data_IF_058105065198
#
_entry.id   IF_058105065198
#
_cell.length_a   1.000
_cell.length_b   1.000
_cell.length_c   1.000
_cell.angle_alpha   90.00
_cell.angle_beta   90.00
_cell.angle_gamma   90.00
#
_symmetry.space_group_name_H-M   'P 1'
#
loop_
_entity.id
_entity.type
_entity.pdbx_description
1 polymer ?
#
# COMPACT_ATOMS: atom_id res chain seq x y z
N UNK A 1 -1.72 13.82 27.18
CA UNK A 1 -0.38 13.23 26.96
C UNK A 1 0.40 12.09 26.10
N UNK A 2 0.44 12.69 24.91
CA UNK A 2 0.99 11.88 23.76
C UNK A 2 1.27 12.55 22.16
N UNK A 3 2.09 13.62 22.25
CA UNK A 3 2.00 14.27 20.82
C UNK A 3 2.84 13.76 20.52
N UNK A 4 2.74 12.55 19.39
CA UNK A 4 3.65 12.32 18.51
C UNK A 4 3.98 13.14 17.52
N UNK A 5 5.01 13.59 17.93
CA UNK A 5 6.41 14.80 17.22
C UNK A 5 6.14 13.92 15.91
N UNK A 6 6.41 13.80 15.19
CA UNK A 6 6.24 13.73 13.83
C UNK A 6 8.30 14.15 13.76
N UNK A 7 9.29 13.28 14.28
CA UNK A 7 10.44 13.49 13.60
C UNK A 7 10.55 13.95 11.83
N UNK A 8 10.86 15.34 11.71
CA UNK A 8 10.99 15.68 10.69
C UNK A 8 11.85 14.64 10.18
N UNK A 9 11.88 13.88 8.96
CA UNK A 9 13.26 13.27 8.29
C UNK A 9 13.53 13.87 7.03
N UNK A 10 14.61 15.26 7.37
CA UNK A 10 14.90 15.59 5.95
C UNK A 10 15.67 14.37 5.63
N UNK A 11 15.81 13.30 6.27
CA UNK A 11 16.70 12.06 5.52
C UNK A 11 15.76 11.62 4.30
N UNK A 12 16.70 11.19 3.36
CA UNK A 12 15.95 10.07 1.99
C UNK A 12 15.06 9.20 2.31
N UNK A 13 13.81 8.65 2.25
CA UNK A 13 13.02 7.90 2.60
C UNK A 13 13.34 6.49 1.82
N UNK A 14 13.57 5.44 2.82
CA UNK A 14 14.26 4.27 2.35
C UNK A 14 12.91 3.34 1.98
N UNK A 15 12.76 3.05 0.92
CA UNK A 15 11.59 1.88 0.32
C UNK A 15 12.28 0.63 0.21
N UNK A 16 13.15 -0.07 0.88
CA UNK A 16 13.28 -1.13 1.21
C UNK A 16 12.08 -2.16 1.93
N UNK A 17 11.81 -1.55 2.98
CA UNK A 17 10.18 -2.23 2.96
C UNK A 17 9.28 -2.67 2.25
N UNK A 18 9.15 -1.61 1.31
CA UNK A 18 7.67 -1.42 0.45
C UNK A 18 8.28 -2.42 -0.76
N UNK A 19 9.80 -2.76 -1.05
CA UNK A 19 9.93 -4.06 -2.13
C UNK A 19 9.72 -4.85 -1.83
N UNK A 20 10.50 -5.28 -0.27
CA UNK A 20 10.26 -6.74 0.38
C UNK A 20 9.01 -7.02 0.65
N UNK A 21 7.78 -6.27 1.63
CA UNK A 21 6.50 -6.31 1.31
C UNK A 21 5.72 -6.76 -0.02
N UNK A 22 6.47 -6.26 -1.11
CA UNK A 22 5.94 -6.39 -2.38
C UNK A 22 6.41 -7.54 -3.08
N UNK A 23 7.43 -8.53 -2.83
CA UNK A 23 7.67 -9.41 -3.40
C UNK A 23 6.88 -10.46 -2.29
N UNK A 24 7.03 -10.41 -1.53
CA UNK A 24 5.97 -11.10 -0.74
C UNK A 24 4.75 -11.06 -0.76
N UNK A 25 3.90 -10.73 -0.88
CA UNK A 25 2.76 -9.97 -1.64
C UNK A 25 2.58 -11.04 -3.68
N UNK A 26 3.94 -11.21 -3.90
CA UNK A 26 3.52 -11.79 -5.18
C UNK A 26 3.78 -13.12 -5.21
N UNK A 27 4.77 -13.66 -4.31
CA UNK A 27 5.02 -14.95 -4.17
C UNK A 27 3.93 -15.30 -3.24
N UNK A 28 3.19 -14.81 -2.61
CA UNK A 28 1.73 -15.53 -1.70
C UNK A 28 0.79 -15.67 -2.99
N UNK A 29 0.68 -14.65 -4.18
CA UNK A 29 -0.30 -15.07 -4.89
C UNK A 29 -0.29 -15.77 -6.11
N UNK A 30 1.76 -16.36 -6.31
CA UNK A 30 1.65 -17.07 -7.29
C UNK A 30 1.58 -18.75 -6.43
N UNK A 31 1.53 -18.38 -4.92
CA UNK A 31 1.22 -20.01 -4.33
C UNK A 31 -0.11 -20.17 -4.21
N UNK A 32 -1.13 -19.23 -4.48
CA UNK A 32 -2.34 -19.19 -4.37
C UNK A 32 -3.02 -19.30 -5.48
N UNK A 33 -2.54 -18.78 -6.78
CA UNK A 33 -2.85 -19.34 -7.92
C UNK A 33 -2.41 -20.83 -8.30
N UNK A 34 -1.46 -21.67 -6.86
CA UNK A 34 -1.08 -22.25 -7.81
C UNK A 34 -2.01 -23.74 -7.55
N UNK A 35 -2.80 -23.36 -5.98
CA UNK A 35 -3.40 -23.78 -5.27
C UNK A 35 -4.56 -23.37 -4.77
N UNK A 36 -6.27 -22.97 -5.36
CA UNK A 36 -6.97 -21.54 -5.04
C UNK A 36 -7.83 -22.50 -3.94
N UNK A 37 -7.32 -23.86 -3.38
CA UNK A 37 -8.38 -24.83 -2.39
C UNK A 37 -7.90 -24.58 -1.18
N UNK A 38 -6.01 -24.26 -0.80
CA UNK A 38 -5.21 -24.00 0.53
C UNK A 38 -5.87 -22.88 1.14
N UNK A 39 -6.84 -23.26 2.01
CA UNK A 39 -7.29 -22.13 2.46
C UNK A 39 -5.52 -21.70 3.56
N UNK A 40 -4.92 -22.01 4.15
CA UNK A 40 -4.00 -21.63 4.96
C UNK A 40 -2.87 -20.72 3.97
N UNK A 41 -2.91 -20.52 2.50
CA UNK A 41 -2.20 -19.90 1.88
C UNK A 41 -3.19 -18.53 1.59
N UNK A 42 -4.14 -18.85 1.33
CA UNK A 42 -5.61 -18.29 1.08
C UNK A 42 -5.41 -16.70 2.26
N UNK A 43 -5.30 -17.99 3.48
CA UNK A 43 -5.34 -16.42 4.69
C UNK A 43 -3.99 -16.03 5.07
N UNK A 44 -2.84 -16.41 4.73
CA UNK A 44 -1.62 -16.04 4.16
C UNK A 44 -1.74 -14.78 3.48
N UNK A 45 -2.03 -14.95 2.40
CA UNK A 45 -2.20 -13.84 1.03
C UNK A 45 -2.87 -12.84 1.56
N UNK A 46 -4.02 -12.91 2.18
CA UNK A 46 -4.69 -11.59 2.93
C UNK A 46 -3.83 -11.33 3.79
N UNK A 47 -3.61 -11.71 4.99
CA UNK A 47 -2.47 -10.88 6.14
C UNK A 47 -1.30 -10.45 4.87
N UNK A 48 -0.74 -10.94 3.76
CA UNK A 48 0.85 -10.46 2.90
C UNK A 48 0.02 -9.08 2.51
N UNK A 49 -1.54 -9.24 2.05
CA UNK A 49 -2.42 -7.82 0.95
C UNK A 49 -2.62 -6.54 2.36
N UNK A 50 -2.43 -6.67 3.44
CA UNK A 50 -3.25 -5.78 4.65
C UNK A 50 -1.64 -5.18 4.93
N UNK A 51 -0.88 -6.01 5.21
CA UNK A 51 0.61 -5.17 5.71
C UNK A 51 1.46 -4.55 4.58
N UNK A 52 1.33 -5.17 3.35
CA UNK A 52 1.41 -4.66 1.64
C UNK A 52 1.13 -2.88 1.88
N UNK A 53 -0.31 -2.79 1.97
CA UNK A 53 -0.85 -1.99 1.67
C UNK A 53 -0.90 -0.81 3.10
N UNK A 54 -0.63 -0.97 4.23
CA UNK A 54 -0.04 0.05 4.96
C UNK A 54 1.38 0.36 4.68
N UNK A 55 2.25 -0.05 4.30
CA UNK A 55 3.30 -0.30 3.47
C UNK A 55 3.82 1.03 3.06
N UNK A 56 2.87 0.44 1.59
CA UNK A 56 2.37 1.47 0.35
C UNK A 56 2.17 2.78 0.81
N UNK A 57 0.79 2.85 1.59
CA UNK A 57 0.29 4.07 2.23
C UNK A 57 1.78 4.66 2.87
N UNK A 58 2.43 4.48 4.01
CA UNK A 58 3.01 4.68 4.38
C UNK A 58 4.33 5.58 3.99
N UNK A 59 5.02 4.42 2.30
CA UNK A 59 6.11 4.74 1.85
C UNK A 59 5.58 5.97 1.15
N UNK A 60 4.34 5.97 0.29
CA UNK A 60 4.03 7.49 -0.66
C UNK A 60 3.93 8.63 0.35
N UNK A 61 3.00 8.41 1.46
CA UNK A 61 3.08 9.76 2.63
C UNK A 61 4.65 10.40 3.13
N UNK A 62 5.13 9.59 3.38
CA UNK A 62 6.94 9.75 3.55
C UNK A 62 7.52 10.05 2.56
N UNK A 63 7.36 9.71 1.24
CA UNK A 63 8.19 10.41 0.33
C UNK A 63 7.18 11.89 -0.10
N UNK A 64 5.76 11.93 -0.09
CA UNK A 64 5.33 13.40 -0.53
C UNK A 64 5.97 14.44 0.60
N UNK A 65 5.97 13.78 1.67
CA UNK A 65 6.58 14.98 2.92
C UNK A 65 8.04 15.15 3.00
N UNK A 66 9.36 14.11 2.42
CA UNK A 66 10.06 14.52 2.27
C UNK A 66 10.27 15.23 0.50
N UNK A 67 9.33 15.44 -0.31
CA UNK A 67 9.62 15.67 -1.73
C UNK A 67 8.57 17.34 -1.44
N UNK A 68 8.12 17.84 -0.23
CA UNK A 68 7.02 18.97 0.12
C UNK A 68 7.95 20.52 0.52
N UNK A 69 7.74 21.43 -0.37
CA UNK A 69 8.23 22.35 0.84
C UNK A 69 7.79 22.97 2.40
N UNK A 70 6.21 22.12 2.26
CA UNK A 70 5.74 22.18 3.53
C UNK A 70 5.20 20.99 4.04
N UNK A 71 6.29 19.99 4.66
CA UNK A 71 6.16 18.76 4.73
C UNK A 71 4.56 18.59 5.91
N UNK A 72 4.24 19.19 6.75
CA UNK A 72 2.91 20.12 7.70
C UNK A 72 1.47 19.84 6.70
N UNK A 73 1.63 20.56 5.56
CA UNK A 73 0.76 20.54 4.81
C UNK A 73 0.39 18.89 4.36
N UNK A 74 1.61 18.42 4.01
CA UNK A 74 0.61 16.55 3.84
C UNK A 74 0.73 15.97 4.81
N UNK A 75 1.08 16.27 5.82
CA UNK A 75 0.50 15.49 7.63
C UNK A 75 -0.70 16.10 7.74
N UNK A 76 -1.55 17.45 7.13
CA UNK A 76 -3.41 17.96 7.66
C UNK A 76 -3.71 16.91 6.00
N UNK A 77 -3.42 16.76 4.99
CA UNK A 77 -4.33 16.02 4.01
C UNK A 77 -4.97 14.68 4.99
N UNK A 78 -6.25 14.68 3.98
CA UNK A 78 -6.72 13.33 4.08
C UNK A 78 -5.89 12.72 3.74
N UNK A 79 -6.85 11.08 3.70
CA UNK A 79 -5.96 10.31 2.51
C UNK A 79 -6.81 10.41 1.27
N UNK A 80 -7.82 11.02 0.81
CA UNK A 80 -8.37 10.94 -0.34
C UNK A 80 -7.44 12.43 -1.20
N UNK A 81 -7.21 13.41 -0.53
CA UNK A 81 -6.23 14.86 -1.14
C UNK A 81 -4.85 14.22 -1.24
N UNK A 82 -4.46 12.96 -0.10
CA UNK A 82 -3.09 12.45 -0.41
C UNK A 82 -2.99 11.73 -1.44
N UNK A 83 -4.06 10.55 -2.30
CA UNK A 83 -3.70 9.95 -2.99
C UNK A 83 -4.03 11.03 -4.97
N UNK A 84 -5.18 11.59 -4.52
CA UNK A 84 -5.49 12.75 -5.73
C UNK A 84 -3.64 13.63 -5.95
N UNK A 85 -3.33 14.37 -4.85
CA UNK A 85 -1.74 14.55 -5.07
C UNK A 85 -0.94 14.34 -5.31
N UNK A 86 -0.75 12.62 -5.02
CA UNK A 86 0.48 11.73 -5.79
C UNK A 86 0.08 10.92 -7.15
N UNK A 87 -1.30 11.37 -7.54
CA UNK A 87 -1.61 10.79 -9.02
C UNK A 87 -1.41 11.96 -10.07
N UNK A 88 -1.65 12.80 -9.12
CA UNK A 88 -1.39 14.56 -9.67
C UNK A 88 0.24 14.63 -9.78
N UNK A 89 1.19 14.17 -9.16
CA UNK A 89 2.58 13.79 -9.30
C UNK A 89 3.21 12.91 -10.51
N UNK A 90 2.06 11.84 -10.96
CA UNK A 90 2.71 10.66 -11.55
C UNK A 90 3.14 9.65 -10.55
N UNK A 91 2.74 8.97 -9.52
CA UNK A 91 3.49 8.73 -8.71
C UNK A 91 2.60 7.48 -8.44
N UNK A 92 1.58 7.14 -9.00
CA UNK A 92 0.04 6.33 -8.75
C UNK A 92 -0.03 5.77 -10.12
N UNK A 93 -0.16 4.19 -10.36
CA UNK A 93 -1.00 3.91 -11.25
C UNK A 93 -2.63 4.09 -11.72
N UNK A 94 -3.06 4.18 -10.35
CA UNK A 94 -4.68 4.15 -10.65
C UNK A 94 -4.84 5.66 -10.01
N UNK A 95 -6.49 6.03 -9.63
CA UNK A 95 -6.88 7.55 -9.19
C UNK A 95 -7.61 7.01 -7.90
N UNK A 96 -8.18 8.34 -7.50
CA UNK A 96 -8.65 8.45 -6.13
C UNK A 96 -9.42 6.99 -5.63
N UNK A 97 -10.75 6.72 -6.70
CA UNK A 97 -11.75 5.48 -7.03
C UNK A 97 -10.98 4.47 -6.48
N UNK A 98 -9.64 4.20 -7.23
CA UNK A 98 -8.76 2.69 -7.16
C UNK A 98 -8.43 2.42 -5.75
N UNK A 99 -8.16 3.46 -5.31
CA UNK A 99 -7.24 3.86 -3.74
C UNK A 99 -8.16 3.72 -2.77
N UNK A 100 -9.37 4.26 -2.71
CA UNK A 100 -10.55 4.13 -2.15
C UNK A 100 -10.94 2.32 -2.36
N UNK A 101 -11.09 1.50 -2.96
CA UNK A 101 -11.39 0.08 -3.36
C UNK A 101 -10.15 -0.38 -2.13
N UNK A 102 -8.88 -0.52 -3.00
CA UNK A 102 -8.08 -1.32 -1.90
C UNK A 102 -8.11 -0.98 -0.34
N UNK A 103 -8.76 0.64 -0.19
CA UNK A 103 -8.78 1.01 1.62
C UNK A 103 -10.03 -0.10 2.07
N UNK A 104 -11.02 0.15 1.45
CA UNK A 104 -12.21 -1.10 1.56
C UNK A 104 -11.64 -2.43 1.45
N UNK A 105 -11.09 -3.07 0.52
CA UNK A 105 -10.27 -4.22 0.61
C UNK A 105 -9.67 -4.25 2.30
N UNK A 106 -8.41 -3.62 2.32
CA UNK A 106 -8.03 -3.41 3.78
C UNK A 106 -9.14 -3.72 4.70
N UNK A 107 -9.51 -2.85 4.81
CA UNK A 107 -10.78 -2.44 6.06
C UNK A 107 -11.48 -3.88 6.24
N UNK A 108 -11.51 -5.16 5.18
CA UNK A 108 -12.20 -6.08 5.39
C UNK A 108 -11.50 -7.14 5.81
N UNK A 109 -10.04 -7.49 6.24
CA UNK A 109 -8.92 -8.21 6.11
C UNK A 109 -9.23 -8.37 7.45
N UNK A 110 -9.72 -7.98 8.35
CA UNK A 110 -10.18 -8.27 9.91
C UNK A 110 -11.46 -9.45 9.73
N UNK A 111 -12.28 -9.40 8.90
CA UNK A 111 -13.31 -10.46 8.58
C UNK A 111 -12.92 -11.52 7.79
N UNK A 112 -11.74 -11.60 7.42
CA UNK A 112 -11.29 -12.23 6.15
C UNK A 112 -11.87 -13.94 6.91
N UNK A 113 -11.52 -14.13 7.99
CA UNK A 113 -12.35 -15.58 8.96
C UNK A 113 -13.90 -15.65 7.84
N UNK A 114 -14.31 -15.37 7.25
CA UNK A 114 -15.16 -15.30 6.59
C UNK A 114 -14.76 -15.76 5.09
N UNK A 115 -14.70 -17.29 4.61
CA UNK A 115 -14.36 -17.29 3.38
C UNK A 115 -14.76 -16.22 2.35
N UNK A 116 -16.18 -15.85 2.32
CA UNK A 116 -17.23 -14.91 1.51
C UNK A 116 -16.44 -13.57 1.35
N UNK A 117 -15.64 -13.13 2.15
CA UNK A 117 -14.97 -11.62 2.36
C UNK A 117 -13.48 -12.34 2.19
N UNK A 118 -12.74 -12.79 2.81
CA UNK A 118 -11.55 -13.74 2.13
C UNK A 118 -11.22 -13.80 0.82
N UNK A 119 -12.33 -14.32 -0.19
CA UNK A 119 -12.01 -14.42 -1.53
C UNK A 119 -12.85 -12.96 -2.14
N UNK A 120 -13.18 -12.15 -1.20
CA UNK A 120 -13.57 -10.57 -2.14
C UNK A 120 -12.25 -9.98 -1.56
N UNK A 121 -11.20 -10.11 -1.15
CA UNK A 121 -10.46 -9.00 -0.72
C UNK A 121 -8.87 -9.82 -1.68
N UNK A 122 -9.29 -11.42 -1.77
CA UNK A 122 -8.20 -11.72 -2.60
C UNK A 122 -7.90 -11.26 -4.28
N UNK A 123 -9.86 -11.64 -4.41
CA UNK A 123 -10.15 -11.15 -6.10
C UNK A 123 -9.01 -10.09 -6.45
N UNK A 124 -8.94 -8.43 -5.31
CA UNK A 124 -8.59 -7.74 -5.38
C UNK A 124 -6.63 -7.31 -5.22
N UNK A 125 -6.28 -8.74 -5.31
CA UNK A 125 -5.02 -8.61 -4.97
C UNK A 125 -4.02 -8.28 -6.22
N UNK A 126 -4.65 -8.96 -7.37
CA UNK A 126 -3.46 -8.40 -8.51
C UNK A 126 -3.70 -7.50 -8.72
N UNK A 127 -4.76 -6.52 -8.97
CA UNK A 127 -4.88 -4.86 -9.40
C UNK A 127 -4.01 -4.13 -8.31
N UNK A 128 -3.80 -4.76 -6.95
CA UNK A 128 -3.48 -4.21 -5.94
C UNK A 128 -1.53 -4.26 -6.35
N UNK A 129 -1.35 -5.38 -6.65
CA UNK A 129 -0.02 -5.70 -7.46
C UNK A 129 0.65 -4.76 -7.81
N UNK A 130 -0.07 -4.54 -9.18
CA UNK A 130 0.29 -3.62 -9.78
C UNK A 130 0.27 -2.10 -9.70
N UNK A 131 -0.44 -1.90 -9.42
CA UNK A 131 -0.20 -0.52 -8.27
C UNK A 131 0.42 -0.71 -7.62
N UNK A 132 0.81 -1.59 -7.08
CA UNK A 132 2.32 -1.26 -5.71
C UNK A 132 3.24 -1.38 -6.51
N UNK A 133 3.39 -2.19 -7.58
CA UNK A 133 4.94 -2.01 -8.55
C UNK A 133 5.10 -0.98 -8.63
N UNK A 134 4.11 -0.03 -9.62
CA UNK A 134 4.57 0.96 -10.18
C UNK A 134 4.79 2.19 -9.13
N UNK A 135 3.91 2.42 -7.74
CA UNK A 135 4.42 3.13 -7.15
C UNK A 135 5.28 2.97 -6.37
N UNK A 136 6.36 1.98 -6.17
CA UNK A 136 7.49 1.24 -5.58
C UNK A 136 8.60 1.89 -6.52
N UNK A 137 8.48 1.75 -7.78
CA UNK A 137 9.26 1.93 -9.78
C UNK A 137 9.55 3.24 -9.49
N UNK A 138 8.37 4.27 -9.28
CA UNK A 138 8.20 5.41 -9.53
C UNK A 138 8.90 6.15 -8.52
N UNK A 139 8.50 5.58 -7.33
CA UNK A 139 9.32 6.15 -6.20
C UNK A 139 11.14 5.75 -6.29
N UNK A 140 11.24 4.64 -6.36
CA UNK A 140 12.83 4.31 -6.17
C UNK A 140 13.79 5.21 -8.03
N UNK A 141 12.88 5.38 -8.74
CA UNK A 141 13.61 6.74 -9.20
C UNK A 141 13.33 7.99 -9.30
N UNK A 142 12.65 8.41 -8.04
CA UNK A 142 12.60 9.90 -7.95
C UNK A 142 13.70 9.68 -6.44
N UNK A 143 13.87 9.02 -6.09
CA UNK A 143 14.77 8.98 -4.72
C UNK A 143 16.33 7.82 -5.22
N UNK A 144 16.24 8.24 -6.78
CA UNK A 144 17.36 7.71 -7.17
C UNK A 144 18.78 8.96 -6.43
#
# INVERSE_FOLDING_TARGET
MGAGAGLMSDTKPDITLLSRALERLIEGWARYEADTSDIQIRDGLVQRFEFTYEIAHKSLKRYLEYASPNPETVDAMTFSELIRTASEQGLLLGEWPEWRTFREMRGKTSHAYSERVALEVVAGIPRFIDEARVLRDRLAGRLA
#
